data_IF_095091819325
#
_entry.id   IF_095091819325
#
_cell.length_a   1.000
_cell.length_b   1.000
_cell.length_c   1.000
_cell.angle_alpha   90.00
_cell.angle_beta   90.00
_cell.angle_gamma   90.00
#
_symmetry.space_group_name_H-M   'P 1'
#
loop_
_entity.id
_entity.type
_entity.pdbx_description
1 polymer ?
#
# COMPACT_ATOMS: atom_id res chain seq x y z
N UNK A 1 12.58 -3.27 5.41
CA UNK A 1 12.05 -2.42 4.40
C UNK A 1 11.41 -1.17 5.08
N UNK A 2 12.08 0.11 4.77
CA UNK A 2 11.59 1.62 5.43
C UNK A 2 11.37 2.21 4.53
N UNK A 3 9.86 2.91 4.81
CA UNK A 3 10.26 4.01 3.88
C UNK A 3 10.68 5.55 4.07
N UNK A 4 10.98 5.65 2.24
CA UNK A 4 11.53 7.05 2.57
C UNK A 4 11.41 8.12 3.11
N UNK A 5 9.71 8.17 2.90
CA UNK A 5 8.82 9.53 3.67
C UNK A 5 8.96 8.80 5.42
N UNK A 6 9.33 8.12 5.88
CA UNK A 6 9.63 7.62 7.15
C UNK A 6 10.94 8.25 7.60
N UNK A 7 11.78 8.48 6.71
CA UNK A 7 13.59 9.08 7.49
C UNK A 7 12.84 10.47 7.41
N UNK A 8 11.99 10.66 6.78
CA UNK A 8 11.39 12.30 6.79
C UNK A 8 10.72 13.11 7.97
N UNK A 9 10.39 12.14 8.91
CA UNK A 9 9.55 12.54 9.30
C UNK A 9 7.82 12.72 9.04
N UNK A 10 7.61 11.28 7.71
CA UNK A 10 6.28 11.48 7.78
C UNK A 10 6.14 12.85 6.77
N UNK A 11 6.70 13.67 6.32
CA UNK A 11 6.95 14.49 5.41
C UNK A 11 6.92 14.85 4.17
N UNK A 12 6.40 15.62 3.38
CA UNK A 12 6.65 15.76 1.68
C UNK A 12 7.68 16.28 1.52
N UNK A 13 8.60 16.92 0.55
CA UNK A 13 9.93 17.52 0.13
C UNK A 13 8.90 18.99 0.38
N UNK A 14 7.97 19.12 0.32
CA UNK A 14 7.06 20.44 0.47
C UNK A 14 6.99 21.15 1.87
N UNK A 15 7.63 20.01 2.89
CA UNK A 15 6.90 19.81 4.33
C UNK A 15 5.78 19.76 5.22
N UNK A 16 5.05 19.50 4.04
CA UNK A 16 3.29 19.08 4.39
C UNK A 16 3.06 17.61 5.00
N UNK A 17 2.29 17.02 6.05
CA UNK A 17 2.31 15.64 5.97
C UNK A 17 1.91 14.91 4.55
N UNK A 18 2.48 13.66 4.86
CA UNK A 18 2.44 12.92 3.90
C UNK A 18 0.62 12.53 3.70
N UNK A 19 0.23 12.28 2.25
CA UNK A 19 -1.41 11.76 1.99
C UNK A 19 -1.24 10.34 2.55
N UNK A 20 -2.37 10.45 3.25
CA UNK A 20 -2.96 8.72 4.21
C UNK A 20 -1.75 8.12 5.05
N UNK A 21 -1.52 9.02 6.04
CA UNK A 21 0.15 9.42 7.04
C UNK A 21 -0.37 7.74 7.42
N UNK A 22 -1.34 7.47 8.49
CA UNK A 22 -1.69 6.64 9.44
C UNK A 22 -2.17 5.10 8.38
N UNK A 23 -2.54 4.74 7.27
CA UNK A 23 -2.14 3.71 6.81
C UNK A 23 -0.95 3.30 6.26
N UNK A 24 -0.06 4.59 5.94
CA UNK A 24 1.38 3.97 5.58
C UNK A 24 2.57 3.77 7.06
N UNK A 25 1.81 4.23 8.05
CA UNK A 25 2.47 4.10 9.13
C UNK A 25 2.10 2.55 9.83
N UNK A 26 0.60 2.13 9.35
CA UNK A 26 0.42 1.08 9.64
C UNK A 26 1.29 -0.56 8.81
N UNK A 27 0.99 -0.12 7.74
CA UNK A 27 1.65 -0.65 7.15
C UNK A 27 3.18 -0.86 7.22
N UNK A 28 4.17 0.18 7.68
CA UNK A 28 5.50 0.31 7.77
C UNK A 28 5.57 -0.68 9.39
N UNK A 29 4.59 -0.82 9.84
CA UNK A 29 4.84 -1.60 11.63
C UNK A 29 4.51 -2.90 10.93
N UNK A 30 3.69 -3.37 9.88
CA UNK A 30 3.27 -4.99 9.64
C UNK A 30 4.61 -5.47 9.06
N UNK A 31 5.33 -4.57 8.00
CA UNK A 31 6.43 -4.84 7.44
C UNK A 31 7.63 -5.03 8.15
N UNK A 32 8.06 -4.41 9.77
CA UNK A 32 8.62 -4.64 10.40
C UNK A 32 8.37 -6.17 11.71
N UNK A 33 7.30 -6.57 11.31
CA UNK A 33 7.00 -7.31 12.37
C UNK A 33 6.86 -8.87 11.05
N UNK A 34 6.46 -8.67 9.94
CA UNK A 34 6.63 -10.33 8.64
C UNK A 34 7.87 -9.87 8.01
N UNK A 35 8.56 -10.87 7.51
CA UNK A 35 9.35 -10.74 6.78
C UNK A 35 8.57 -11.17 4.98
N UNK A 36 8.29 -9.44 4.23
CA UNK A 36 7.33 -9.39 3.69
C UNK A 36 8.14 -9.33 2.10
N UNK A 37 7.76 -9.89 0.95
CA UNK A 37 8.63 -9.39 0.02
C UNK A 37 7.63 -8.92 -0.94
N UNK A 38 7.54 -7.68 -1.28
CA UNK A 38 6.81 -6.51 -2.50
C UNK A 38 7.19 -7.44 -3.99
N UNK A 39 5.96 -7.75 -4.45
CA UNK A 39 6.19 -8.25 -5.95
C UNK A 39 5.05 -6.92 -6.95
N UNK A 40 5.63 -6.50 -7.48
CA UNK A 40 4.82 -5.31 -8.09
C UNK A 40 4.74 -6.23 -9.38
N UNK A 41 3.29 -6.07 -9.42
CA UNK A 41 2.15 -7.06 -10.96
C UNK A 41 2.09 -5.56 -11.65
N UNK A 42 2.15 -6.28 -12.96
CA UNK A 42 1.17 -5.10 -14.16
C UNK A 42 -0.30 -5.40 -13.94
N UNK A 43 -1.21 -4.62 -14.06
CA UNK A 43 -2.48 -4.30 -14.29
C UNK A 43 -2.76 -4.80 -15.14
N UNK A 44 -4.26 -5.83 -15.19
CA UNK A 44 -4.68 -6.35 -16.45
C UNK A 44 -3.67 -7.20 -16.89
N UNK A 45 -2.43 -7.97 -16.80
CA UNK A 45 -1.79 -8.87 -17.19
C UNK A 45 -2.07 -10.63 -17.27
N UNK A 46 -3.30 -10.91 -16.72
CA UNK A 46 -3.41 -11.93 -16.78
C UNK A 46 -3.27 -12.98 -15.49
N UNK A 47 -2.50 -12.25 -14.16
CA UNK A 47 -2.37 -12.99 -12.98
C UNK A 47 -3.57 -12.81 -12.44
N UNK A 48 -4.20 -14.06 -11.97
CA UNK A 48 -5.56 -14.54 -11.61
C UNK A 48 -5.76 -13.97 -10.18
N UNK A 49 -4.52 -14.37 -9.61
CA UNK A 49 -4.61 -13.67 -7.76
C UNK A 49 -5.12 -12.26 -7.88
N UNK A 50 -4.41 -11.03 -8.87
CA UNK A 50 -4.73 -10.03 -9.20
C UNK A 50 -6.15 -9.87 -9.94
N UNK A 51 -6.23 -10.29 -10.71
CA UNK A 51 -7.82 -10.30 -11.23
C UNK A 51 -8.68 -10.52 -10.31
N UNK A 52 -8.74 -11.53 -9.28
CA UNK A 52 -9.65 -11.50 -8.64
C UNK A 52 -9.24 -10.84 -7.08
N UNK A 53 -8.52 -10.18 -6.68
CA UNK A 53 -8.27 -8.90 -6.08
C UNK A 53 -9.13 -7.76 -6.18
N UNK A 54 -9.02 -7.32 -7.62
CA UNK A 54 -9.71 -6.41 -8.59
C UNK A 54 -11.18 -6.50 -8.37
N UNK A 55 -11.53 -7.59 -8.71
CA UNK A 55 -13.26 -8.32 -8.59
C UNK A 55 -13.58 -8.07 -7.08
N UNK A 56 -12.85 -8.68 -6.40
CA UNK A 56 -13.50 -8.41 -4.92
C UNK A 56 -13.37 -6.66 -3.97
N UNK A 57 -12.63 -5.94 -4.98
CA UNK A 57 -12.47 -4.30 -4.50
C UNK A 57 -13.14 -4.18 -4.95
N UNK A 58 -14.12 -4.28 -5.93
CA UNK A 58 -15.25 -4.01 -6.54
C UNK A 58 -16.21 -3.88 -6.00
N UNK A 59 -16.66 -5.20 -5.72
CA UNK A 59 -17.70 -5.94 -5.16
C UNK A 59 -17.77 -5.09 -4.00
N UNK A 60 -16.93 -5.19 -3.13
CA UNK A 60 -16.85 -3.95 -1.99
C UNK A 60 -17.50 -2.81 -1.72
N UNK A 61 -17.21 -1.81 -3.41
CA UNK A 61 -17.68 -0.70 -3.36
C UNK A 61 -19.49 -1.01 -3.48
N UNK A 62 -19.54 -1.77 -4.59
CA UNK A 62 -21.10 -2.47 -4.95
C UNK A 62 -22.00 -2.66 -3.82
N UNK A 63 -21.36 -3.13 -2.76
CA UNK A 63 -22.27 -3.46 -1.34
C UNK A 63 -22.33 -2.42 -0.56
N UNK A 64 -21.55 -1.07 -0.82
CA UNK A 64 -21.42 0.29 -0.12
C UNK A 64 -22.83 0.86 -0.37
#
# INVERSE_FOLDING_TARGET
MGFRVEKNGWKTSSKKPVKNRELWIKVDELNQYHDITWCWVKGHSGHRENEIADMLANKGIDEL
#
